data_IF_276398473732
#
_entry.id   IF_276398473732
#
_cell.length_a   1.000
_cell.length_b   1.000
_cell.length_c   1.000
_cell.angle_alpha   90.00
_cell.angle_beta   90.00
_cell.angle_gamma   90.00
#
_symmetry.space_group_name_H-M   'P 1'
#
loop_
_entity.id
_entity.type
_entity.pdbx_description
1 polymer ?
#
# COMPACT_ATOMS: atom_id res chain seq x y z
N UNK A 1 15.61 5.27 -16.37
CA UNK A 1 14.69 5.74 -15.20
C UNK A 1 14.96 5.08 -14.15
N UNK A 2 14.56 5.19 -13.18
CA UNK A 2 15.05 4.73 -11.82
C UNK A 2 14.01 3.56 -12.16
N UNK A 3 14.70 2.05 -11.39
CA UNK A 3 14.03 0.75 -11.50
C UNK A 3 12.97 0.53 -10.31
N UNK A 4 12.91 1.50 -9.40
CA UNK A 4 12.14 1.59 -8.48
C UNK A 4 11.38 2.58 -8.53
N UNK A 5 10.01 2.45 -7.94
CA UNK A 5 9.34 3.84 -7.35
C UNK A 5 9.91 4.50 -5.91
N UNK A 6 9.37 5.24 -5.94
CA UNK A 6 10.16 6.16 -4.46
C UNK A 6 9.67 5.71 -3.21
N UNK A 7 8.80 4.83 -2.99
CA UNK A 7 8.09 4.16 -1.74
C UNK A 7 9.36 3.02 -1.47
N UNK A 8 9.40 1.82 -2.43
CA UNK A 8 9.96 1.17 -2.57
C UNK A 8 11.54 1.41 -2.32
N UNK A 9 12.27 2.42 -2.56
CA UNK A 9 13.97 3.27 -2.37
C UNK A 9 13.64 2.58 -1.22
N UNK A 10 12.70 4.17 -0.38
CA UNK A 10 12.49 4.34 1.12
C UNK A 10 12.34 3.11 1.89
N UNK A 11 11.58 2.75 1.88
CA UNK A 11 11.34 1.16 2.21
C UNK A 11 12.66 0.02 2.14
N UNK A 12 13.78 0.36 0.82
CA UNK A 12 14.58 -0.64 0.99
C UNK A 12 15.91 -0.23 1.56
N UNK A 13 15.96 1.34 1.39
CA UNK A 13 17.04 2.35 2.50
C UNK A 13 16.20 1.91 3.79
N UNK A 14 15.76 1.10 4.54
CA UNK A 14 15.32 1.81 5.56
C UNK A 14 15.32 0.50 5.85
N UNK A 15 15.60 -0.64 5.40
CA UNK A 15 16.38 -2.20 5.62
C UNK A 15 14.86 -3.25 5.44
N UNK A 16 14.06 -2.58 4.32
CA UNK A 16 12.55 -3.58 4.37
C UNK A 16 13.37 -4.58 3.75
N UNK A 17 12.92 -5.58 3.55
CA UNK A 17 13.16 -7.23 2.38
C UNK A 17 12.00 -6.79 1.42
N UNK A 18 11.95 -6.21 -0.09
CA UNK A 18 10.98 -6.09 -1.04
C UNK A 18 10.92 -7.91 -1.52
N UNK A 19 9.96 -8.73 -1.33
CA UNK A 19 10.47 -10.09 -1.93
C UNK A 19 8.93 -10.67 -3.20
N UNK A 20 8.35 -9.68 -2.79
CA UNK A 20 7.50 -10.07 -4.30
C UNK A 20 6.59 -8.84 -4.69
N UNK A 21 5.83 -9.36 -5.98
CA UNK A 21 4.95 -7.73 -6.64
C UNK A 21 3.49 -8.94 -6.64
N UNK A 22 2.59 -8.23 -6.24
CA UNK A 22 1.58 -9.35 -5.83
C UNK A 22 0.18 -9.03 -7.02
N UNK A 23 -0.24 -9.59 -7.10
CA UNK A 23 -1.38 -9.60 -8.21
C UNK A 23 -2.44 -8.39 -7.90
N UNK A 24 -2.69 -7.50 -8.98
CA UNK A 24 -3.49 -6.27 -9.09
C UNK A 24 -4.38 -6.38 -10.01
N UNK A 25 -5.70 -6.24 -10.49
CA UNK A 25 -6.50 -5.86 -11.92
C UNK A 25 -5.97 -5.35 -12.90
N UNK A 26 -6.70 -5.77 -14.17
CA UNK A 26 -5.65 -5.06 -15.33
C UNK A 26 -6.33 -3.69 -15.81
N UNK A 27 -5.25 -2.42 -15.60
CA UNK A 27 -5.31 -1.42 -15.59
C UNK A 27 -6.00 -1.16 -13.93
N UNK A 28 -5.53 -1.40 -12.66
CA UNK A 28 -6.03 -1.15 -11.66
C UNK A 28 -7.88 -0.65 -11.39
N UNK A 29 -8.64 -0.58 -12.00
CA UNK A 29 -9.67 0.32 -11.69
C UNK A 29 -11.15 -1.09 -11.90
N UNK A 30 -10.89 -1.88 -11.14
CA UNK A 30 -11.77 -3.03 -10.62
C UNK A 30 -12.13 -3.02 -9.40
N UNK A 31 -13.19 -3.88 -8.80
CA UNK A 31 -13.70 -4.05 -7.84
C UNK A 31 -13.14 -5.40 -7.20
N UNK A 32 -12.82 -6.21 -7.92
CA UNK A 32 -12.24 -7.46 -8.03
C UNK A 32 -11.06 -7.74 -8.70
N UNK A 33 -9.66 -8.30 -8.16
CA UNK A 33 -8.19 -8.47 -8.73
C UNK A 33 -8.62 -9.69 -9.69
N UNK A 34 -8.82 -9.39 -11.01
CA UNK A 34 -8.47 -10.53 -11.93
C UNK A 34 -7.37 -9.90 -13.05
N UNK A 35 -6.98 -10.47 -13.75
CA UNK A 35 -5.98 -9.85 -14.64
C UNK A 35 -6.14 -11.42 -15.45
N UNK A 36 -5.68 -11.07 -17.14
CA UNK A 36 -5.21 -11.87 -18.21
C UNK A 36 -4.18 -12.32 -17.79
N UNK A 37 -3.54 -12.41 -17.28
CA UNK A 37 -2.00 -13.06 -17.07
C UNK A 37 -2.12 -13.90 -15.74
N UNK A 38 -2.59 -13.87 -14.77
CA UNK A 38 -2.73 -14.50 -13.53
C UNK A 38 -3.80 -15.12 -12.84
N UNK A 39 -4.88 -14.70 -13.51
CA UNK A 39 -6.18 -14.79 -13.59
C UNK A 39 -7.01 -13.90 -11.79
N UNK A 40 -7.89 -14.81 -11.62
CA UNK A 40 -8.72 -14.23 -9.87
C UNK A 40 -7.69 -14.70 -9.26
N UNK A 41 -7.86 -13.50 -8.11
CA UNK A 41 -7.54 -13.86 -6.89
C UNK A 41 -8.62 -13.89 -6.03
N UNK A 42 -8.48 -15.25 -5.09
CA UNK A 42 -9.64 -15.61 -4.46
C UNK A 42 -9.43 -15.11 -3.04
N UNK A 43 -10.32 -15.11 -1.90
CA UNK A 43 -10.43 -15.35 -0.81
C UNK A 43 -9.41 -15.64 0.23
N UNK A 44 -8.26 -15.96 0.97
CA UNK A 44 -7.57 -17.00 1.34
C UNK A 44 -8.91 -17.69 2.58
N UNK A 45 -9.86 -17.28 3.19
CA UNK A 45 -10.56 -17.92 3.84
C UNK A 45 -11.75 -18.90 3.26
N UNK A 46 -11.92 -18.47 1.93
CA UNK A 46 -12.76 -19.17 1.14
C UNK A 46 -12.54 -18.79 -0.40
N UNK A 47 -12.55 -19.63 -1.49
CA UNK A 47 -11.74 -19.71 -2.52
C UNK A 47 -13.28 -18.92 -3.80
N UNK A 48 -14.47 -18.87 -2.75
CA UNK A 48 -15.68 -18.66 -3.84
C UNK A 48 -15.75 -17.24 -3.59
N UNK A 49 -15.33 -16.88 -2.31
CA UNK A 49 -14.95 -15.09 -2.46
C UNK A 49 -14.14 -14.50 -3.55
N UNK A 50 -13.98 -13.05 -3.30
CA UNK A 50 -13.08 -12.00 -3.87
C UNK A 50 -11.96 -11.53 -2.80
N UNK A 51 -10.96 -11.40 -3.43
CA UNK A 51 -10.21 -10.80 -1.97
C UNK A 51 -10.63 -9.32 -2.18
N UNK A 52 -10.84 -8.93 -2.94
CA UNK A 52 -11.39 -6.98 -3.29
C UNK A 52 -10.44 -6.80 -4.61
N UNK A 53 -10.14 -5.64 -4.68
CA UNK A 53 -9.40 -4.96 -5.37
C UNK A 53 -8.59 -3.32 -4.62
N UNK A 54 -8.12 -2.89 -5.65
CA UNK A 54 -7.11 -3.42 -6.39
C UNK A 54 -6.06 -3.94 -5.53
N UNK A 55 -5.57 -3.68 -4.26
CA UNK A 55 -4.68 -4.65 -3.97
C UNK A 55 -4.85 -5.64 -3.18
N UNK A 56 -5.47 -6.78 -4.14
CA UNK A 56 -6.33 -8.01 -3.70
C UNK A 56 -5.06 -9.25 -3.53
N UNK A 57 -4.20 -9.02 -4.17
CA UNK A 57 -3.03 -10.01 -3.97
C UNK A 57 -2.58 -9.67 -3.17
N UNK A 58 -2.29 -8.45 -2.36
CA UNK A 58 -1.45 -8.13 -1.46
C UNK A 58 -2.61 -8.55 0.23
N UNK A 59 -3.84 -8.13 0.09
CA UNK A 59 -4.66 -8.55 0.82
C UNK A 59 -4.32 -9.67 1.27
N UNK A 60 -4.64 -11.12 0.08
CA UNK A 60 -5.03 -12.22 0.35
C UNK A 60 -3.05 -12.83 0.98
N UNK A 61 -2.33 -12.28 0.44
CA UNK A 61 -0.65 -12.39 1.09
C UNK A 61 -0.44 -12.08 2.57
N UNK A 62 -1.00 -10.88 2.73
CA UNK A 62 -0.79 -10.43 4.01
C UNK A 62 -2.08 -11.69 5.16
N UNK A 63 -3.13 -12.15 4.52
CA UNK A 63 -3.87 -12.61 5.61
C UNK A 63 -3.35 -14.12 5.76
N UNK A 64 -2.52 -14.88 4.69
CA UNK A 64 -2.00 -15.91 4.97
C UNK A 64 -0.48 -16.05 5.64
N UNK A 65 -0.11 -14.44 5.99
CA UNK A 65 1.11 -14.53 6.68
C UNK A 65 2.12 -14.72 6.14
N UNK A 66 1.99 -14.19 4.84
CA UNK A 66 2.97 -14.78 3.80
C UNK A 66 4.00 -13.16 3.52
N UNK A 67 3.52 -12.17 4.17
CA UNK A 67 4.32 -10.68 3.93
C UNK A 67 4.05 -10.17 5.40
N UNK A 68 4.40 -9.13 6.22
CA UNK A 68 3.94 -8.59 7.25
C UNK A 68 3.31 -7.23 7.37
N UNK A 69 3.91 -6.43 5.80
CA UNK A 69 3.23 -5.64 5.12
C UNK A 69 3.58 -6.07 3.55
N UNK A 70 2.10 -5.24 3.18
CA UNK A 70 1.67 -4.70 1.87
C UNK A 70 1.91 -3.40 1.43
N UNK A 71 2.18 -3.20 0.32
CA UNK A 71 1.95 -1.50 -0.07
C UNK A 71 1.49 -1.33 -1.44
N UNK A 72 0.40 -0.94 -1.18
CA UNK A 72 -0.84 -1.10 -2.54
C UNK A 72 -0.82 0.60 -2.50
N UNK A 73 -1.88 0.91 -3.38
CA UNK A 73 -2.16 2.61 -3.98
C UNK A 73 -4.00 2.33 -3.47
N UNK A 74 -4.37 3.34 -3.15
CA UNK A 74 -5.89 3.90 -2.70
C UNK A 74 -6.50 4.98 -3.46
N UNK A 75 -7.26 5.13 -4.32
CA UNK A 75 -7.71 6.64 -4.98
C UNK A 75 -9.25 5.93 -3.88
N UNK A 76 -9.80 5.27 -4.49
CA UNK A 76 -11.51 4.99 -4.10
C UNK A 76 -11.53 3.82 -3.27
N UNK A 77 -10.84 3.49 -2.24
CA UNK A 77 -10.82 1.76 -1.46
C UNK A 77 -9.97 0.64 -2.10
N UNK A 78 -8.81 1.27 -3.14
CA UNK A 78 -7.96 -0.13 -3.51
C UNK A 78 -7.63 -0.61 -2.20
N UNK A 79 -6.68 -0.12 -1.17
CA UNK A 79 -6.03 -0.86 -0.49
C UNK A 79 -7.02 -1.21 0.98
N UNK A 80 -8.15 -0.75 1.37
CA UNK A 80 -8.99 -0.60 1.82
C UNK A 80 -10.38 -1.82 2.21
N UNK A 81 -10.23 -1.97 0.43
CA UNK A 81 -11.62 -3.19 0.34
C UNK A 81 -11.02 -4.36 0.68
N UNK A 82 -9.31 -4.69 -0.05
CA UNK A 82 -9.04 -5.91 0.30
C UNK A 82 -8.51 -6.04 1.87
N UNK A 83 -8.33 -5.05 2.45
CA UNK A 83 -8.03 -5.29 3.83
C UNK A 83 -9.56 -5.55 4.42
N UNK A 84 -10.32 -5.40 4.15
CA UNK A 84 -11.43 -5.47 4.57
C UNK A 84 -12.58 -7.16 4.85
N UNK A 85 -12.25 -7.13 3.04
CA UNK A 85 -12.46 -8.50 2.62
C UNK A 85 -11.58 -9.85 2.77
N UNK A 86 -10.10 -9.12 3.22
CA UNK A 86 -9.03 -10.35 3.36
C UNK A 86 -9.34 -9.94 5.43
N UNK A 87 -9.55 -10.07 6.17
CA UNK A 87 -9.71 -9.49 7.67
C UNK A 87 -7.99 -9.01 8.27
N UNK A 88 -7.80 -7.97 7.21
CA UNK A 88 -5.82 -7.61 7.42
C UNK A 88 -6.22 -6.11 7.85
N UNK A 89 -5.41 -5.68 8.55
CA UNK A 89 -5.58 -4.02 8.62
C UNK A 89 -5.13 -2.61 7.40
N UNK A 90 -5.26 -2.00 7.29
CA UNK A 90 -5.08 -0.87 6.52
C UNK A 90 -5.00 0.41 6.85
N UNK A 91 -4.58 1.50 6.49
CA UNK A 91 -4.73 2.93 6.38
C UNK A 91 -4.66 3.57 5.51
N UNK A 92 -5.52 4.25 4.81
CA UNK A 92 -5.33 4.93 3.29
C UNK A 92 -5.30 6.17 4.43
N UNK A 93 -3.52 6.42 3.91
CA UNK A 93 -2.71 7.71 4.34
C UNK A 93 -3.30 9.39 3.39
N UNK A 94 -3.22 10.29 4.48
CA UNK A 94 -3.12 11.79 3.76
C UNK A 94 -2.39 11.56 2.90
N UNK A 95 -3.04 12.10 1.41
CA UNK A 95 -2.33 13.07 0.55
C UNK A 95 -1.43 13.41 0.45
N UNK A 96 0.17 13.42 -0.05
CA UNK A 96 1.42 13.53 0.44
C UNK A 96 2.06 13.25 1.35
N UNK A 97 1.33 12.20 2.12
CA UNK A 97 2.15 11.49 3.24
C UNK A 97 3.11 10.56 2.70
N UNK A 98 2.73 9.78 2.00
CA UNK A 98 4.27 9.07 1.45
C UNK A 98 4.58 9.06 0.05
N UNK A 99 5.29 8.87 -0.16
CA UNK A 99 5.76 9.11 -1.46
C UNK A 99 5.36 8.20 -2.78
N UNK A 100 5.32 8.83 -3.84
CA UNK A 100 4.16 8.18 -4.97
C UNK A 100 5.24 8.24 -6.09
N UNK A 101 5.79 8.73 -6.29
CA UNK A 101 6.58 9.20 -7.29
C UNK A 101 7.32 7.97 -7.94
N UNK A 102 7.19 8.03 -9.48
CA UNK A 102 7.72 6.36 -10.31
C UNK A 102 6.73 5.30 -10.01
N UNK A 103 5.56 5.44 -9.39
CA UNK A 103 4.44 4.61 -9.27
C UNK A 103 3.66 4.64 -10.37
N UNK A 104 3.45 3.35 -11.17
CA UNK A 104 2.61 2.93 -12.26
C UNK A 104 0.83 3.36 -12.28
N UNK A 105 0.21 3.86 -12.83
CA UNK A 105 -0.94 4.48 -12.88
C UNK A 105 -1.49 4.52 -14.40
N UNK A 106 -2.89 4.17 -14.08
CA UNK A 106 -3.72 4.03 -15.49
C UNK A 106 -4.31 5.53 -15.54
N UNK A 107 -4.27 6.46 -14.75
CA UNK A 107 -4.55 7.54 -14.64
C UNK A 107 -3.49 8.53 -14.47
N UNK A 108 -2.57 8.60 -15.27
CA UNK A 108 -1.53 9.77 -14.96
C UNK A 108 -2.12 10.84 -15.19
N UNK A 109 -1.48 12.21 -14.17
CA UNK A 109 -2.27 13.55 -14.53
C UNK A 109 -3.72 13.51 -13.91
N UNK A 110 -4.17 12.83 -13.00
CA UNK A 110 -5.06 12.63 -12.36
C UNK A 110 -4.88 13.47 -11.12
N UNK A 111 -5.68 14.87 -11.43
CA UNK A 111 -5.24 16.05 -10.18
C UNK A 111 -6.44 16.07 -9.12
N UNK A 112 -7.76 15.55 -9.66
CA UNK A 112 -8.85 15.75 -8.85
C UNK A 112 -8.93 15.09 -7.13
N UNK A 113 -8.27 13.58 -8.00
CA UNK A 113 -8.25 12.26 -7.02
C UNK A 113 -6.96 11.78 -6.88
N UNK A 114 -6.66 11.92 -5.87
CA UNK A 114 -4.98 11.56 -5.98
C UNK A 114 -4.61 10.34 -5.58
N UNK A 115 -4.02 9.69 -6.07
CA UNK A 115 -3.59 7.91 -5.86
C UNK A 115 -2.35 8.65 -4.48
N UNK A 116 -2.94 7.38 -3.22
CA UNK A 116 -2.12 7.57 -1.91
C UNK A 116 -1.81 5.94 -2.10
N UNK A 117 0.01 5.88 -2.03
CA UNK A 117 0.81 5.06 -1.30
C UNK A 117 -0.18 4.21 0.31
N UNK A 118 -0.58 3.47 0.47
CA UNK A 118 -0.84 2.67 1.98
C UNK A 118 -0.66 1.23 2.21
N UNK A 119 -0.48 1.20 3.64
CA UNK A 119 -0.16 0.03 4.00
C UNK A 119 -0.81 -0.64 4.42
N UNK A 120 -0.85 -2.25 4.04
CA UNK A 120 -1.43 -3.34 4.82
C UNK A 120 -1.03 -4.01 5.57
N UNK A 121 -1.59 -4.46 6.98
CA UNK A 121 -0.78 -5.10 7.89
C UNK A 121 -1.64 -6.36 8.40
N UNK A 122 -0.71 -7.50 9.37
CA UNK A 122 -1.88 -8.64 9.71
C UNK A 122 -2.21 -8.02 10.97
N UNK A 123 -1.76 -6.80 11.56
CA UNK A 123 -2.27 -6.21 12.56
C UNK A 123 -1.34 -4.98 12.58
N UNK A 124 -2.92 -4.22 14.40
CA UNK A 124 -2.03 -2.82 14.20
C UNK A 124 -0.69 -2.37 14.51
N UNK A 125 -0.08 -3.24 15.41
CA UNK A 125 1.36 -3.31 15.82
C UNK A 125 2.35 -2.81 14.42
N UNK A 126 2.44 -3.54 13.52
CA UNK A 126 2.94 -3.59 12.33
C UNK A 126 2.60 -2.58 11.75
N UNK A 127 1.16 -2.18 11.55
CA UNK A 127 0.46 -1.11 10.61
C UNK A 127 1.49 0.39 11.07
N UNK A 128 1.73 0.31 12.90
CA UNK A 128 2.07 1.21 13.90
C UNK A 128 3.50 1.39 13.42
N UNK A 129 4.10 0.21 13.69
CA UNK A 129 5.72 0.46 13.37
C UNK A 129 5.86 1.03 11.75
N UNK A 130 5.24 0.33 11.16
CA UNK A 130 5.78 0.96 9.57
C UNK A 130 5.88 2.27 9.71
N UNK A 131 4.52 2.70 9.89
CA UNK A 131 4.22 4.15 9.89
C UNK A 131 5.27 5.13 10.26
N UNK A 132 5.69 4.66 11.37
CA UNK A 132 6.95 5.73 12.44
C UNK A 132 7.95 5.29 11.71
N UNK A 133 8.71 4.22 10.94
CA UNK A 133 9.82 3.66 10.59
C UNK A 133 9.38 4.78 8.64
N UNK A 134 8.23 4.91 7.92
CA UNK A 134 8.78 5.65 6.91
C UNK A 134 8.73 7.14 7.09
N UNK A 135 7.91 7.66 8.38
CA UNK A 135 8.05 9.14 8.83
C UNK A 135 9.76 8.91 9.18
N UNK A 136 9.98 8.37 10.15
CA UNK A 136 11.82 8.63 10.87
C UNK A 136 12.90 8.63 9.48
N UNK A 137 12.36 7.92 8.12
CA UNK A 137 12.98 7.48 6.70
C UNK A 137 12.82 9.00 5.91
N UNK A 138 12.67 10.10 6.73
CA UNK A 138 12.27 11.63 5.73
C UNK A 138 11.69 11.10 4.36
N UNK A 139 10.62 10.92 4.14
CA UNK A 139 10.00 10.53 3.18
C UNK A 139 9.85 11.52 2.02
N UNK A 140 9.96 12.78 2.13
CA UNK A 140 10.16 13.93 1.50
C UNK A 140 11.54 14.22 0.48
N UNK A 141 12.50 13.50 1.43
CA UNK A 141 13.73 13.38 0.53
C UNK A 141 14.03 12.23 -0.81
N UNK A 142 12.90 11.53 -0.93
CA UNK A 142 12.44 10.66 -2.03
C UNK A 142 11.28 11.19 -2.86
N UNK A 143 10.64 11.98 -2.67
CA UNK A 143 9.50 12.51 -3.66
C UNK A 143 9.15 13.92 -2.72
N UNK A 144 9.26 14.97 -3.75
CA UNK A 144 8.62 16.27 -3.72
C UNK A 144 7.46 16.86 -3.26
N UNK A 145 6.44 15.82 -3.96
CA UNK A 145 5.01 15.92 -2.89
C UNK A 145 4.95 15.54 -1.84
N UNK A 146 5.62 15.34 -1.28
CA UNK A 146 5.56 14.59 -0.07
C UNK A 146 5.46 15.98 0.79
N UNK A 147 4.20 16.06 1.67
CA UNK A 147 4.18 17.21 2.57
C UNK A 147 4.76 17.00 3.80
N UNK A 148 5.98 18.04 4.16
CA UNK A 148 6.11 18.25 5.63
C UNK A 148 5.37 18.72 6.30
N UNK A 149 4.15 17.69 7.49
CA UNK A 149 3.26 17.85 8.34
C UNK A 149 4.54 18.12 9.87
N UNK A 150 4.38 19.59 9.89
CA UNK A 150 4.78 19.41 11.53
C UNK A 150 4.08 19.05 12.79
N UNK A 151 3.31 18.30 12.39
CA UNK A 151 2.16 18.39 13.53
C UNK A 151 2.14 16.54 14.01
N UNK A 152 3.11 16.21 14.25
CA UNK A 152 3.50 14.86 15.29
C UNK A 152 4.15 15.21 16.36
N UNK A 153 3.35 15.72 17.37
CA UNK A 153 3.93 15.92 18.65
C UNK A 153 4.52 14.40 18.82
N UNK A 154 5.66 14.02 19.30
CA UNK A 154 6.44 13.16 19.37
C UNK A 154 5.63 12.20 20.63
N UNK A 155 4.67 12.93 21.87
CA UNK A 155 4.31 12.46 22.85
C UNK A 155 3.01 11.37 22.31
N UNK A 156 2.62 11.05 21.23
CA UNK A 156 1.83 9.58 20.28
C UNK A 156 2.48 8.50 20.96
N UNK A 157 3.96 8.73 20.81
CA UNK A 157 4.65 7.74 21.00
C UNK A 157 5.73 7.48 21.86
N UNK A 158 5.80 7.89 22.82
CA UNK A 158 5.73 7.41 24.29
C UNK A 158 4.77 7.11 25.37
N UNK A 159 4.66 5.93 25.24
CA UNK A 159 3.51 4.80 26.01
C UNK A 159 4.05 3.44 25.85
#
# INVERSE_FOLDING_TARGET
MPTSSSIVRLLQDAGALIHVKTAVPTGLLAIETVSDIFGRTTNPYNPNHTAGASTGGGGALVACGGSKIEIGTDIGGSVRIPAHFCGVWSLRASSGRFPTWGSGSSMMGLEGLPIVASPLAGNLEDLNEFLKRVILAKPWQYDHTVRLTFSLSLSIFSG
#
